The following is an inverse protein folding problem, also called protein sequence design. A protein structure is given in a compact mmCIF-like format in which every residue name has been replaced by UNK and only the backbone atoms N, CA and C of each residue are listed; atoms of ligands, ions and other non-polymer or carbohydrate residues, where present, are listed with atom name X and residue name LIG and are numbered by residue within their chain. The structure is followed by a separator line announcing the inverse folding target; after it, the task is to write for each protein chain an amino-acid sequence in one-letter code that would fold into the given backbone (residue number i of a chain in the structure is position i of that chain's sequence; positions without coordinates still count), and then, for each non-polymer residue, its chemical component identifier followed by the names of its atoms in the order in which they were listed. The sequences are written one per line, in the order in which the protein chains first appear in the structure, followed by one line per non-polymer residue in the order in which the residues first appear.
data_IF_595704697653
#
_entry.id   IF_595704697653
#
_cell.length_a   1.000
_cell.length_b   1.000
_cell.length_c   1.000
_cell.angle_alpha   90.00
_cell.angle_beta   90.00
_cell.angle_gamma   90.00
#
_symmetry.space_group_name_H-M   'P 1'
#
loop_
_entity.id
_entity.type
_entity.pdbx_description
1 polymer ?
#
# COMPACT_ATOMS: atom_id res chain seq x y z
N UNK A 1 -0.58 -9.10 1.97
CA UNK A 1 -0.14 -8.84 0.60
C UNK A 1 -0.52 -9.61 -0.23
N UNK A 2 -0.98 -11.08 -0.32
CA UNK A 2 -0.85 -12.00 -1.02
C UNK A 2 -1.99 -11.29 -2.19
N UNK A 3 -3.09 -11.40 -1.40
CA UNK A 3 -4.87 -10.52 -1.96
C UNK A 3 -4.34 -9.77 -2.90
N UNK A 4 -3.54 -8.95 -2.48
CA UNK A 4 -3.49 -7.67 -3.80
C UNK A 4 -2.80 -7.68 -4.57
N UNK A 5 -1.50 -8.54 -4.57
CA UNK A 5 -0.50 -8.81 -5.84
C UNK A 5 -1.04 -10.13 -6.72
N UNK A 6 -2.02 -10.70 -6.18
CA UNK A 6 -2.89 -11.71 -7.08
C UNK A 6 -3.87 -11.20 -7.62
N UNK A 7 -4.49 -9.65 -7.25
CA UNK A 7 -4.84 -8.54 -7.88
C UNK A 7 -4.29 -8.09 -9.02
N UNK A 8 -3.45 -7.86 -8.94
CA UNK A 8 -2.53 -7.47 -9.66
C UNK A 8 -2.40 -6.07 -9.25
N UNK A 9 -2.36 -5.45 -8.41
CA UNK A 9 -2.04 -4.22 -7.68
C UNK A 9 -0.77 -4.31 -7.24
N UNK A 10 -0.14 -2.76 -8.14
CA UNK A 10 1.23 -2.77 -7.98
C UNK A 10 1.59 -1.73 -6.39
N UNK A 11 2.40 -2.36 -5.72
CA UNK A 11 3.15 -1.43 -4.40
C UNK A 11 4.08 -0.44 -4.74
N UNK A 12 3.98 0.83 -4.57
CA UNK A 12 5.08 1.62 -4.86
C UNK A 12 6.27 1.33 -3.88
N UNK A 13 6.17 0.93 -2.77
CA UNK A 13 7.20 0.76 -1.73
C UNK A 13 7.18 -0.38 -0.88
N UNK A 14 7.86 -1.01 -0.21
CA UNK A 14 7.78 -1.69 0.80
C UNK A 14 6.47 -1.16 1.91
N UNK A 15 6.29 -2.39 2.24
CA UNK A 15 5.52 -1.35 3.85
C UNK A 15 6.60 -1.28 4.78
N UNK A 16 6.12 0.09 5.02
CA UNK A 16 7.20 1.01 6.45
C UNK A 16 6.21 0.97 7.80
N UNK A 17 6.90 1.04 8.27
CA UNK A 17 6.71 1.33 9.68
C UNK A 17 7.09 3.07 9.79
N UNK A 18 6.12 3.46 9.98
CA UNK A 18 6.19 4.71 9.95
C UNK A 18 5.26 5.49 10.88
N UNK A 19 5.54 6.79 12.02
CA UNK A 19 4.45 7.68 12.84
C UNK A 19 3.78 6.91 13.28
N UNK A 20 4.22 5.75 14.05
CA UNK A 20 3.87 4.55 15.01
C UNK A 20 2.59 3.60 13.97
N UNK A 21 2.56 3.83 12.43
CA UNK A 21 1.55 2.89 12.45
C UNK A 21 2.38 2.01 10.66
N UNK A 22 1.52 0.89 10.33
CA UNK A 22 2.49 0.37 9.17
C UNK A 22 1.18 1.20 7.91
N UNK A 23 2.62 1.19 7.07
CA UNK A 23 2.09 2.20 6.10
C UNK A 23 2.75 1.90 4.66
N UNK A 24 1.60 1.69 3.56
CA UNK A 24 2.06 0.99 2.05
C UNK A 24 1.61 1.81 1.27
N UNK A 25 2.29 2.61 0.18
CA UNK A 25 1.71 3.08 -0.75
C UNK A 25 1.62 2.23 -2.15
N UNK A 26 0.05 2.27 -2.87
CA UNK A 26 -0.41 2.09 -4.05
C UNK A 26 -0.59 2.15 -5.25
N UNK A 27 -0.55 1.80 -6.20
CA UNK A 27 -1.07 2.56 -7.68
C UNK A 27 -1.96 2.03 -8.03
N UNK A 28 -3.39 3.40 -7.96
CA UNK A 28 -4.67 3.29 -8.51
C UNK A 28 -4.73 3.36 -9.50
N UNK A 29 -6.08 3.49 -10.43
CA UNK A 29 -6.18 3.86 -11.28
C UNK A 29 -5.98 5.31 -11.98
N UNK A 30 -5.11 5.92 -13.16
CA UNK A 30 -5.60 7.71 -13.60
C UNK A 30 -3.80 7.98 -13.18
N UNK A 31 -3.42 7.04 -12.54
CA UNK A 31 -2.33 8.08 -12.02
C UNK A 31 -2.18 7.72 -10.22
N UNK A 32 -3.86 7.50 -9.88
CA UNK A 32 -3.86 8.24 -8.16
C UNK A 32 -2.77 7.00 -7.32
N UNK A 33 -2.41 7.69 -6.56
CA UNK A 33 -1.37 7.29 -5.21
C UNK A 33 -2.44 6.73 -3.73
N UNK A 34 -3.05 5.75 -3.68
CA UNK A 34 -3.82 4.45 -2.66
C UNK A 34 -3.08 4.76 -1.68
N UNK A 35 -3.36 5.56 -0.11
CA UNK A 35 -2.18 5.27 0.90
C UNK A 35 -3.34 4.46 1.78
N UNK A 36 -2.33 3.04 2.31
CA UNK A 36 -3.10 2.04 2.87
C UNK A 36 -2.59 1.90 4.48
N UNK A 37 -2.72 2.06 5.70
CA UNK A 37 -2.97 2.64 7.08
C UNK A 37 -3.25 1.65 7.98
N UNK A 38 -2.45 1.53 8.22
CA UNK A 38 -2.89 0.18 9.74
C UNK A 38 -2.12 0.58 10.94
N UNK A 39 -3.06 1.28 12.03
CA UNK A 39 -2.91 1.69 13.38
C UNK A 39 -3.16 0.36 13.96
N UNK A 40 -2.87 0.67 15.23
CA UNK A 40 -3.13 -0.88 16.74
C UNK A 40 -4.44 -0.28 17.21
#
# INVERSE_FOLDING_TARGET
MARLNAKGVKLRNEIMYFHNRKLVFLSGPEGVTVELSQWD
#
